data_IF_153323808304
#
_entry.id   IF_153323808304
#
_cell.length_a   1.000
_cell.length_b   1.000
_cell.length_c   1.000
_cell.angle_alpha   90.00
_cell.angle_beta   90.00
_cell.angle_gamma   90.00
#
_symmetry.space_group_name_H-M   'P 1'
#
loop_
_entity.id
_entity.type
_entity.pdbx_description
1 polymer ?
#
# COMPACT_ATOMS: atom_id res chain seq x y z
N UNK A 1 -15.95 -4.29 -28.37
CA UNK A 1 -14.54 -3.63 -28.30
C UNK A 1 -13.97 -4.17 -27.01
N UNK A 2 -13.36 -5.24 -26.95
CA UNK A 2 -12.44 -6.14 -25.67
C UNK A 2 -11.69 -4.75 -25.14
N UNK A 3 -12.06 -4.39 -23.60
CA UNK A 3 -11.48 -3.45 -23.52
C UNK A 3 -10.06 -3.93 -22.80
N UNK A 4 -8.53 -3.40 -23.72
CA UNK A 4 -7.30 -3.70 -23.21
C UNK A 4 -7.24 -3.38 -21.99
N UNK A 5 -8.05 -2.90 -21.33
CA UNK A 5 -7.48 -2.46 -19.97
C UNK A 5 -8.03 -3.71 -18.86
N UNK A 6 -7.30 -4.41 -18.80
CA UNK A 6 -7.58 -5.37 -17.38
C UNK A 6 -7.75 -4.60 -16.30
N UNK A 7 -8.78 -4.73 -15.08
CA UNK A 7 -9.38 -3.82 -14.25
C UNK A 7 -8.82 -4.98 -12.86
N UNK A 8 -7.94 -5.61 -12.94
CA UNK A 8 -7.11 -6.15 -12.21
C UNK A 8 -5.96 -6.76 -12.35
N UNK A 9 -4.34 -6.78 -11.57
CA UNK A 9 -3.52 -8.00 -11.84
C UNK A 9 -3.69 -9.15 -11.62
N UNK A 10 -4.88 -9.34 -10.42
CA UNK A 10 -5.59 -10.43 -9.89
C UNK A 10 -6.55 -10.05 -9.60
N UNK A 11 -8.25 -10.83 -10.20
CA UNK A 11 -9.16 -10.54 -9.84
C UNK A 11 -9.70 -10.99 -8.75
N UNK A 12 -10.44 -10.05 -8.01
CA UNK A 12 -11.25 -10.17 -6.83
C UNK A 12 -11.00 -11.80 -6.56
N UNK A 13 -12.19 -12.25 -7.31
CA UNK A 13 -12.74 -13.66 -7.33
C UNK A 13 -11.47 -14.52 -7.33
N UNK A 14 -10.53 -14.36 -8.20
CA UNK A 14 -9.60 -15.42 -8.47
C UNK A 14 -8.35 -15.28 -7.41
N UNK A 15 -8.28 -14.64 -6.30
CA UNK A 15 -7.18 -14.26 -4.74
C UNK A 15 -7.80 -15.83 -4.54
N UNK A 16 -6.33 -16.67 -4.34
CA UNK A 16 -7.01 -17.75 -3.99
C UNK A 16 -6.82 -17.74 -2.24
N UNK A 17 -6.23 -17.03 -1.77
CA UNK A 17 -5.77 -17.41 -0.56
C UNK A 17 -5.97 -16.10 0.71
N UNK A 18 -6.22 -15.99 1.64
CA UNK A 18 -5.89 -14.76 2.60
C UNK A 18 -4.64 -15.32 3.49
N UNK A 19 -4.41 -13.96 4.37
CA UNK A 19 -3.43 -13.91 5.09
C UNK A 19 -3.92 -13.59 6.37
N UNK A 20 -2.89 -13.78 7.57
CA UNK A 20 -3.68 -13.04 9.08
C UNK A 20 -2.24 -12.60 9.04
N UNK A 21 -2.66 -11.35 9.53
CA UNK A 21 -1.64 -9.97 9.63
C UNK A 21 -1.85 -9.59 10.91
N UNK A 22 -1.28 -10.01 11.90
CA UNK A 22 -1.21 -9.17 13.47
C UNK A 22 -0.62 -8.15 13.53
N UNK A 23 -1.08 -7.01 14.18
CA UNK A 23 -0.61 -5.97 14.27
C UNK A 23 0.57 -5.63 15.52
N UNK A 24 1.84 -5.71 14.94
CA UNK A 24 2.55 -5.41 16.39
C UNK A 24 3.44 -4.43 16.09
N UNK A 25 4.59 -3.98 17.42
CA UNK A 25 5.13 -2.88 17.20
C UNK A 25 6.29 -2.66 16.59
N UNK A 26 6.42 -1.54 15.67
CA UNK A 26 7.00 -1.52 14.46
C UNK A 26 8.63 -1.69 14.91
N UNK A 27 9.21 -2.41 14.39
CA UNK A 27 10.98 -2.41 14.77
C UNK A 27 11.50 -2.24 13.19
N UNK A 28 10.62 -1.85 12.40
CA UNK A 28 10.85 -2.10 11.09
C UNK A 28 9.89 -0.85 10.47
N UNK A 29 10.63 -0.07 9.10
CA UNK A 29 10.01 1.12 8.50
C UNK A 29 9.82 2.33 9.91
N UNK A 30 11.13 2.60 10.30
CA UNK A 30 11.04 3.57 11.02
C UNK A 30 10.63 4.91 10.07
N UNK A 31 10.16 5.93 10.58
CA UNK A 31 10.00 7.81 10.02
C UNK A 31 10.95 7.82 9.00
N UNK A 32 12.51 7.67 9.54
CA UNK A 32 13.14 8.43 8.91
C UNK A 32 14.19 7.30 8.23
N UNK A 33 13.58 6.14 8.11
CA UNK A 33 14.73 5.07 7.64
C UNK A 33 14.24 4.67 6.09
N UNK A 34 14.87 5.50 4.85
CA UNK A 34 14.14 5.95 3.84
C UNK A 34 14.61 4.40 3.00
N UNK A 35 16.19 3.53 3.54
CA UNK A 35 16.29 2.70 2.33
C UNK A 35 15.42 1.81 2.59
N UNK A 36 14.73 1.64 3.94
CA UNK A 36 13.75 0.09 4.24
C UNK A 36 12.72 0.63 4.28
N UNK A 37 12.32 1.61 3.52
CA UNK A 37 10.75 2.54 2.90
C UNK A 37 11.15 1.73 1.53
N UNK A 38 12.28 2.09 0.46
CA UNK A 38 12.22 1.30 -0.27
C UNK A 38 12.35 0.10 -0.49
N UNK A 39 12.46 -0.98 0.23
CA UNK A 39 12.29 -2.52 0.05
C UNK A 39 10.75 -2.78 0.11
N UNK A 40 9.56 -1.87 0.55
CA UNK A 40 8.37 -2.35 0.54
C UNK A 40 8.24 -2.56 -1.06
N UNK A 41 8.77 -2.35 -2.10
CA UNK A 41 8.67 -2.17 -3.61
C UNK A 41 9.23 -3.59 -4.35
N UNK A 42 8.16 -4.32 -5.34
CA UNK A 42 9.64 -5.43 -5.89
C UNK A 42 10.27 -4.26 -6.41
N UNK A 43 10.98 -5.85 -7.73
CA UNK A 43 11.90 -4.89 -9.05
C UNK A 43 10.34 -4.82 -9.87
N UNK A 44 11.09 -3.72 -10.20
CA UNK A 44 10.00 -2.85 -11.31
C UNK A 44 9.12 -1.64 -10.81
N UNK A 45 9.07 -1.65 -9.20
CA UNK A 45 8.68 -0.43 -8.35
C UNK A 45 6.85 -0.86 -8.21
N UNK A 46 6.26 -1.63 -8.23
CA UNK A 46 4.85 -2.19 -8.63
C UNK A 46 4.25 -1.96 -9.79
N UNK A 47 4.78 -1.54 -10.87
CA UNK A 47 4.33 -2.09 -12.55
C UNK A 47 4.33 -3.29 -12.79
N UNK A 48 3.64 -3.38 -13.65
CA UNK A 48 3.35 -4.36 -14.68
C UNK A 48 3.02 -3.93 -16.30
N UNK A 49 3.17 -4.46 -16.98
CA UNK A 49 2.88 -4.69 -18.43
C UNK A 49 1.87 -5.74 -19.26
N UNK A 50 0.86 -5.17 -19.64
CA UNK A 50 -0.18 -6.18 -19.63
C UNK A 50 -0.57 -5.86 -21.34
N UNK A 51 -1.73 -6.72 -21.88
CA UNK A 51 -2.46 -6.60 -23.27
C UNK A 51 -1.07 -6.48 -24.49
N UNK A 52 -1.97 -6.54 -25.42
CA UNK A 52 -1.18 -6.83 -27.05
C UNK A 52 -0.03 -5.41 -27.09
N UNK A 53 -0.27 -4.56 -26.65
CA UNK A 53 0.86 -3.70 -26.79
C UNK A 53 1.65 -3.31 -25.68
N UNK A 54 1.36 -4.10 -24.59
CA UNK A 54 2.49 -4.10 -23.24
C UNK A 54 2.60 -2.92 -22.78
N UNK A 55 1.52 -2.20 -22.43
CA UNK A 55 1.24 -0.73 -22.00
C UNK A 55 0.97 -1.22 -20.40
N UNK A 56 1.79 -0.10 -19.88
CA UNK A 56 2.34 -0.18 -18.53
C UNK A 56 1.27 -0.22 -17.39
N UNK A 57 1.22 -0.38 -16.17
CA UNK A 57 0.27 -0.19 -15.11
C UNK A 57 0.96 -0.25 -13.72
N UNK A 58 0.44 0.47 -13.23
CA UNK A 58 0.68 0.72 -11.63
C UNK A 58 -0.29 -0.46 -10.62
N UNK A 59 -0.17 -0.92 -10.21
CA UNK A 59 -0.69 -1.71 -8.91
C UNK A 59 -0.69 -1.28 -7.77
N UNK A 60 -2.45 -0.85 -8.11
CA UNK A 60 -2.97 0.02 -6.42
C UNK A 60 -2.63 0.12 -5.19
N UNK A 61 -2.11 -1.52 -4.81
CA UNK A 61 -1.29 -1.94 -3.73
C UNK A 61 -0.43 -0.69 -3.28
N UNK A 62 0.65 -1.00 -4.63
CA UNK A 62 1.95 -0.37 -4.52
C UNK A 62 1.81 1.25 -4.66
N UNK A 63 0.51 1.52 -5.48
CA UNK A 63 0.47 2.61 -5.27
C UNK A 63 0.33 3.52 -4.01
N UNK A 64 -0.62 2.84 -3.16
CA UNK A 64 -0.94 3.35 -1.51
C UNK A 64 0.33 3.03 -1.05
N UNK A 65 1.17 2.12 -0.90
CA UNK A 65 2.35 2.42 -0.57
C UNK A 65 3.60 3.31 -0.99
N UNK A 66 3.19 3.96 -1.79
CA UNK A 66 4.41 5.06 -2.81
C UNK A 66 3.72 6.47 -1.80
N UNK A 67 2.40 6.36 -2.10
CA UNK A 67 1.63 7.56 -1.25
C UNK A 67 1.65 7.28 0.31
N UNK A 68 1.54 6.53 0.96
CA UNK A 68 2.48 6.65 2.15
C UNK A 68 3.49 6.78 2.81
N UNK A 69 4.49 6.51 1.56
CA UNK A 69 5.80 7.34 1.75
C UNK A 69 6.27 8.68 1.32
N UNK A 70 5.27 9.51 0.84
CA UNK A 70 5.18 10.53 0.34
C UNK A 70 5.14 11.21 1.33
N UNK A 71 3.62 10.83 2.32
CA UNK A 71 3.14 11.30 3.45
C UNK A 71 4.53 11.40 4.91
N UNK A 72 4.70 10.58 4.73
CA UNK A 72 6.25 9.74 5.70
C UNK A 72 7.00 11.05 5.03
N UNK A 73 7.47 11.33 4.57
CA UNK A 73 8.52 12.70 4.32
C UNK A 73 8.01 13.56 4.33
N UNK A 74 6.91 13.88 3.83
CA UNK A 74 6.38 15.16 4.58
C UNK A 74 5.95 15.32 5.25
N UNK A 75 5.92 14.66 6.51
CA UNK A 75 5.90 14.64 8.03
C UNK A 75 7.39 14.54 8.89
N UNK A 76 8.00 14.12 8.36
CA UNK A 76 9.61 14.26 8.51
C UNK A 76 10.89 15.28 8.39
N UNK A 77 10.21 15.87 6.85
CA UNK A 77 11.09 16.93 6.95
C UNK A 77 10.08 17.77 6.03
N UNK A 78 10.01 18.61 6.77
CA UNK A 78 9.28 20.16 6.93
C UNK A 78 10.09 20.59 5.30
N UNK A 79 11.02 20.61 5.22
CA UNK A 79 12.16 21.22 4.08
C UNK A 79 11.70 20.61 2.73
N UNK A 80 11.15 19.24 3.01
CA UNK A 80 10.34 18.50 1.39
C UNK A 80 9.11 19.01 0.88
N UNK A 81 8.81 20.13 1.25
CA UNK A 81 7.75 20.76 0.91
C UNK A 81 8.05 21.78 0.03
N UNK A 82 7.83 21.52 -0.99
CA UNK A 82 7.60 23.23 -2.29
C UNK A 82 6.08 22.95 -2.42
N UNK A 83 5.62 23.92 -3.61
CA UNK A 83 4.35 23.51 -3.93
C UNK A 83 4.06 22.58 -4.75
N UNK A 84 4.50 21.86 -5.53
CA UNK A 84 4.76 21.00 -6.25
C UNK A 84 4.31 19.38 -5.21
N UNK A 85 5.56 19.33 -4.22
CA UNK A 85 5.69 18.26 -3.05
C UNK A 85 3.97 18.15 -2.45
N UNK A 86 3.77 19.68 -2.11
CA UNK A 86 2.24 19.89 -1.08
C UNK A 86 1.36 19.65 -2.32
N UNK A 87 1.08 19.63 -3.33
CA UNK A 87 -0.07 19.53 -4.44
C UNK A 87 0.00 17.72 -4.27
N UNK A 88 1.16 17.39 -4.48
CA UNK A 88 1.54 15.51 -4.57
C UNK A 88 0.90 14.84 -3.18
N UNK A 89 1.24 15.20 -2.44
CA UNK A 89 1.39 14.85 -0.53
C UNK A 89 -0.55 15.42 -0.23
N UNK A 90 -1.02 16.09 -1.31
CA UNK A 90 -2.62 16.45 -0.63
C UNK A 90 -3.29 15.29 -1.55
N UNK A 91 -3.00 14.83 -2.58
CA UNK A 91 -3.38 13.96 -3.61
C UNK A 91 -3.48 12.72 -3.15
N UNK A 92 -2.33 12.34 -2.38
CA UNK A 92 -1.89 11.36 -1.99
C UNK A 92 -2.45 10.68 -0.68
N UNK A 93 -2.63 11.97 0.51
CA UNK A 93 -3.50 11.98 1.35
C UNK A 93 -5.09 11.32 1.02
N UNK A 94 -5.59 11.86 0.31
CA UNK A 94 -6.71 11.63 -0.65
C UNK A 94 -6.97 10.41 -0.93
N UNK A 95 -6.22 10.01 -2.14
CA UNK A 95 -5.90 8.31 -2.28
C UNK A 95 -6.02 7.61 -1.48
N UNK A 96 -5.02 7.92 -0.20
CA UNK A 96 -5.17 6.74 1.01
C UNK A 96 -6.61 6.48 1.66
N UNK A 97 -7.23 7.70 1.55
CA UNK A 97 -8.29 7.78 2.49
C UNK A 97 -9.38 7.56 1.87
N UNK A 98 -9.49 7.54 0.21
CA UNK A 98 -10.49 6.78 -0.28
C UNK A 98 -10.37 5.13 -0.35
N UNK A 99 -8.93 5.09 -0.48
CA UNK A 99 -8.83 3.44 -0.48
C UNK A 99 -8.91 2.80 0.53
N UNK A 100 -9.11 3.39 1.81
CA UNK A 100 -9.26 3.32 3.25
C UNK A 100 -10.89 2.92 3.03
N UNK A 101 -11.69 3.72 2.64
CA UNK A 101 -13.23 3.42 2.28
C UNK A 101 -13.50 2.69 1.18
N UNK A 102 -12.90 2.02 0.42
CA UNK A 102 -12.66 1.31 -0.55
C UNK A 102 -12.69 -0.41 -0.06
N UNK A 103 -12.04 -0.36 1.00
CA UNK A 103 -11.73 -1.43 1.77
C UNK A 103 -11.90 -1.42 3.50
N UNK A 104 -13.12 -0.68 3.48
CA UNK A 104 -13.28 -0.13 4.42
C UNK A 104 -13.72 -1.82 6.01
N UNK A 105 -12.63 -1.60 6.89
CA UNK A 105 -12.84 -2.57 7.85
C UNK A 105 -13.97 -2.04 8.75
N UNK A 106 -14.37 -2.98 9.35
CA UNK A 106 -15.81 -3.12 10.09
C UNK A 106 -15.54 -3.89 11.63
N UNK A 107 -14.56 -4.39 11.34
CA UNK A 107 -13.59 -4.84 12.83
C UNK A 107 -13.15 -3.85 14.00
N UNK A 108 -14.04 -3.87 15.03
CA UNK A 108 -14.20 -3.43 16.66
C UNK A 108 -12.68 -3.53 16.76
N UNK A 109 -12.00 -2.47 17.49
CA UNK A 109 -10.77 -2.19 18.30
C UNK A 109 -11.41 -2.29 19.48
N UNK A 110 -10.29 -2.45 20.48
CA UNK A 110 -10.48 -2.35 22.05
C UNK A 110 -9.98 -0.66 22.06
N UNK A 111 -11.36 0.06 22.85
CA UNK A 111 -10.59 0.84 24.01
C UNK A 111 -10.00 0.07 25.08
N UNK A 112 -8.86 0.93 25.58
CA UNK A 112 -8.42 0.49 26.70
C UNK A 112 -7.78 2.33 27.11
N UNK A 113 -8.01 2.26 28.53
CA UNK A 113 -7.21 3.15 29.70
C UNK A 113 -5.86 3.40 29.35
N UNK A 114 -5.20 4.13 28.67
CA UNK A 114 -3.52 5.04 28.80
C UNK A 114 -3.19 6.01 29.83
N UNK A 115 -2.21 5.48 29.78
CA UNK A 115 -1.49 6.33 30.80
C UNK A 115 -2.16 8.21 30.29
N UNK A 116 -2.21 8.66 29.29
CA UNK A 116 -2.85 9.75 28.24
C UNK A 116 -4.08 9.67 28.20
N UNK A 117 -5.04 8.83 29.09
CA UNK A 117 -6.23 9.27 28.55
C UNK A 117 -6.84 7.78 28.01
N UNK A 118 -8.12 7.82 27.44
CA UNK A 118 -8.80 7.25 26.55
C UNK A 118 -8.28 6.56 25.54
N UNK A 119 -8.00 5.09 24.74
CA UNK A 119 -7.16 5.48 23.48
C UNK A 119 -7.14 3.74 23.12
N UNK A 120 -7.34 3.67 21.99
CA UNK A 120 -7.34 2.43 21.12
C UNK A 120 -6.26 1.19 21.12
N UNK A 121 -6.14 0.52 21.52
CA UNK A 121 -4.82 -0.43 21.87
C UNK A 121 -4.64 -1.83 20.51
N UNK A 122 -4.46 -1.17 18.81
CA UNK A 122 -4.75 -2.46 18.15
C UNK A 122 -3.31 -3.29 18.14
N UNK A 123 -2.41 -3.45 19.18
CA UNK A 123 -1.45 -4.39 19.13
C UNK A 123 -1.72 -5.73 19.31
N UNK A 124 -0.94 -6.52 18.84
CA UNK A 124 -1.29 -7.90 19.15
C UNK A 124 -3.06 -8.48 18.61
N UNK A 125 -3.49 -7.29 17.96
CA UNK A 125 -5.07 -8.01 17.19
C UNK A 125 -5.00 -8.69 16.14
N UNK A 126 -4.99 -9.81 15.10
CA UNK A 126 -5.06 -10.62 14.33
C UNK A 126 -6.33 -9.78 13.55
N UNK A 127 -6.03 -9.72 11.82
CA UNK A 127 -6.40 -9.04 11.07
C UNK A 127 -6.66 -10.56 9.53
N UNK A 128 -7.64 -10.84 9.21
CA UNK A 128 -7.74 -12.02 8.05
C UNK A 128 -7.48 -10.59 6.65
N UNK A 129 -6.44 -10.76 5.88
CA UNK A 129 -6.11 -10.05 4.86
C UNK A 129 -6.81 -11.03 3.86
N UNK A 130 -6.17 -10.09 2.42
CA UNK A 130 -5.99 -10.95 1.27
C UNK A 130 -4.49 -11.08 1.28
N UNK A 131 -4.02 -12.29 0.66
CA UNK A 131 -2.81 -12.82 1.01
C UNK A 131 -2.04 -11.92 -0.05
N UNK A 132 -1.14 -10.78 0.31
CA UNK A 132 -0.27 -9.42 -0.66
C UNK A 132 0.29 -10.22 -1.24
N UNK A 133 1.25 -10.98 -0.65
CA UNK A 133 2.75 -11.62 -1.02
C UNK A 133 2.36 -12.23 -2.23
N UNK A 134 1.01 -12.84 -2.79
CA UNK A 134 0.54 -12.94 -4.38
C UNK A 134 0.89 -11.60 -5.16
N UNK A 135 0.40 -10.50 -4.68
CA UNK A 135 0.96 -9.84 -5.77
C UNK A 135 1.94 -9.14 -5.79
N UNK A 136 3.11 -9.56 -4.75
CA UNK A 136 4.54 -8.94 -5.13
C UNK A 136 4.80 -10.20 -6.41
N UNK A 137 4.47 -11.56 -5.40
CA UNK A 137 5.26 -12.29 -6.98
C UNK A 137 4.48 -12.28 -8.29
N UNK A 138 3.17 -12.37 -8.34
CA UNK A 138 2.68 -11.45 -9.77
C UNK A 138 3.25 -10.76 -10.75
N UNK A 139 3.94 -9.92 -9.77
CA UNK A 139 4.03 -8.46 -10.45
C UNK A 139 6.04 -8.49 -10.64
N UNK A 140 6.29 -9.64 -9.95
CA UNK A 140 7.97 -10.09 -10.36
C UNK A 140 7.65 -11.09 -11.44
N UNK A 141 7.17 -11.82 -11.65
CA UNK A 141 6.49 -12.49 -12.55
C UNK A 141 6.55 -12.03 -14.15
N UNK A 142 5.57 -10.98 -13.81
CA UNK A 142 5.00 -9.80 -14.89
C UNK A 142 6.80 -9.06 -15.49
N UNK A 143 7.72 -8.95 -14.41
CA UNK A 143 8.45 -7.96 -14.84
C UNK A 143 9.73 -8.55 -15.44
N UNK A 144 9.78 -9.96 -15.74
CA UNK A 144 10.65 -11.10 -16.06
C UNK A 144 10.51 -10.74 -17.41
N UNK A 145 8.93 -10.57 -17.98
CA UNK A 145 8.36 -10.65 -19.75
C UNK A 145 8.34 -9.41 -20.45
N UNK A 146 9.15 -8.27 -19.87
CA UNK A 146 9.28 -6.99 -20.10
C UNK A 146 10.99 -7.15 -21.28
N UNK A 147 11.50 -7.68 -20.97
CA UNK A 147 12.60 -8.05 -22.07
C UNK A 147 12.11 -8.03 -23.59
#
# INVERSE_FOLDING_TARGET
IKSDFPNSLIPHEEHPYNARLTIEETLHYGPTNDVEWLTLFPRGGGYVRRGPEHRAFRVAMFHQLYCLNVIRKAIVDATWINDEDSGLTESCFNYIHQMSLCASSTRLEPVKQLTSGIGVNVLGMEHTCRDWSLVYASVEENVKTWA
#
